data_IF_228648983570
#
_entry.id   IF_228648983570
#
_cell.length_a   1.000
_cell.length_b   1.000
_cell.length_c   1.000
_cell.angle_alpha   90.00
_cell.angle_beta   90.00
_cell.angle_gamma   90.00
#
_symmetry.space_group_name_H-M   'P 1'
#
loop_
_entity.id
_entity.type
_entity.pdbx_description
1 polymer ?
#
# COMPACT_ATOMS: atom_id res chain seq x y z
N UNK A 1 3.35 -8.60 -21.66
CA UNK A 1 1.94 -9.03 -21.96
C UNK A 1 1.69 -9.47 -23.48
N UNK A 2 1.48 -10.69 -23.72
CA UNK A 2 0.57 -11.16 -25.29
C UNK A 2 -0.75 -11.58 -25.08
N UNK A 3 -1.33 -11.42 -26.02
CA UNK A 3 -2.64 -11.52 -26.32
C UNK A 3 -2.71 -12.94 -26.52
N UNK A 4 -3.53 -13.77 -26.06
CA UNK A 4 -4.02 -15.20 -26.89
C UNK A 4 -5.74 -15.54 -26.39
N UNK A 5 -6.25 -16.29 -27.83
CA UNK A 5 -7.58 -16.67 -27.86
C UNK A 5 -7.75 -18.08 -26.93
N UNK A 6 -8.41 -17.77 -26.34
CA UNK A 6 -8.97 -19.83 -25.88
C UNK A 6 -10.84 -19.67 -26.12
N UNK A 7 -10.83 -20.50 -26.69
CA UNK A 7 -12.56 -21.26 -26.56
C UNK A 7 -13.00 -21.29 -25.57
N UNK A 8 -14.07 -20.53 -25.00
CA UNK A 8 -14.84 -20.89 -23.88
C UNK A 8 -16.35 -20.81 -24.20
N UNK A 9 -16.98 -21.99 -24.55
CA UNK A 9 -18.15 -22.47 -24.83
C UNK A 9 -18.56 -22.00 -25.87
N UNK A 10 -17.34 -22.42 -27.11
CA UNK A 10 -17.97 -22.50 -27.91
C UNK A 10 -17.24 -20.55 -28.90
N UNK A 11 -17.48 -19.68 -27.65
CA UNK A 11 -17.09 -18.21 -28.03
C UNK A 11 -15.58 -18.33 -27.63
N UNK A 12 -14.74 -17.31 -28.72
CA UNK A 12 -13.26 -17.13 -29.00
C UNK A 12 -12.89 -15.59 -27.88
N UNK A 13 -12.39 -16.08 -26.37
CA UNK A 13 -12.30 -15.20 -25.56
C UNK A 13 -11.09 -14.85 -25.48
N UNK A 14 -10.32 -13.53 -26.46
CA UNK A 14 -9.30 -12.69 -26.14
C UNK A 14 -8.64 -12.58 -24.60
N UNK A 15 -7.86 -13.59 -24.11
CA UNK A 15 -7.05 -13.34 -23.00
C UNK A 15 -5.73 -12.54 -22.81
N UNK A 16 -5.09 -12.08 -21.88
CA UNK A 16 -3.74 -11.69 -22.11
C UNK A 16 -3.16 -12.64 -20.90
N UNK A 17 -1.65 -13.12 -21.44
CA UNK A 17 -0.96 -13.87 -21.03
C UNK A 17 0.84 -13.35 -20.71
N UNK A 18 1.36 -13.73 -19.43
CA UNK A 18 2.88 -13.11 -19.58
C UNK A 18 3.52 -13.82 -19.85
N UNK A 19 4.61 -13.44 -20.74
CA UNK A 19 5.54 -14.08 -21.94
C UNK A 19 6.32 -14.53 -20.43
N UNK A 20 7.11 -15.78 -20.97
CA UNK A 20 7.94 -16.45 -20.61
C UNK A 20 9.61 -15.75 -19.97
N UNK A 21 10.04 -14.56 -20.83
CA UNK A 21 10.50 -13.68 -20.77
C UNK A 21 10.51 -11.97 -19.19
N UNK A 22 9.58 -12.18 -19.59
CA UNK A 22 8.54 -11.44 -17.63
C UNK A 22 8.37 -12.52 -17.20
N UNK A 23 8.13 -13.24 -16.86
CA UNK A 23 8.20 -14.70 -15.76
C UNK A 23 9.63 -14.70 -15.50
N UNK A 24 10.46 -14.85 -16.21
CA UNK A 24 11.93 -15.00 -15.78
C UNK A 24 12.33 -14.37 -15.07
N UNK A 25 12.50 -13.07 -15.48
CA UNK A 25 12.59 -11.37 -14.89
C UNK A 25 11.67 -11.29 -13.82
N UNK A 26 10.85 -11.37 -13.59
CA UNK A 26 10.08 -11.23 -12.26
C UNK A 26 10.84 -12.58 -11.15
N UNK A 27 11.27 -13.19 -11.73
CA UNK A 27 12.16 -14.55 -10.80
C UNK A 27 13.37 -13.80 -10.31
N UNK A 28 14.03 -13.64 -11.22
CA UNK A 28 15.17 -12.62 -11.03
C UNK A 28 15.37 -11.99 -10.09
N UNK A 29 14.19 -10.96 -10.75
CA UNK A 29 14.09 -9.94 -9.47
C UNK A 29 13.66 -9.75 -8.21
N UNK A 30 12.90 -10.60 -8.00
CA UNK A 30 12.13 -11.41 -6.66
C UNK A 30 13.41 -11.88 -6.02
N UNK A 31 14.53 -12.75 -6.59
CA UNK A 31 15.32 -13.46 -5.80
C UNK A 31 16.77 -12.17 -5.89
N UNK A 32 16.50 -11.01 -6.56
CA UNK A 32 17.35 -10.20 -6.32
C UNK A 32 17.28 -9.12 -4.78
N UNK A 33 15.87 -8.62 -4.99
CA UNK A 33 15.70 -7.94 -4.09
C UNK A 33 15.38 -8.89 -2.58
N UNK A 34 15.38 -10.39 -2.78
CA UNK A 34 15.40 -10.84 -1.52
C UNK A 34 16.79 -10.96 -0.80
N UNK A 35 17.57 -10.57 -1.46
CA UNK A 35 18.78 -10.47 -1.26
C UNK A 35 19.44 -8.98 -0.52
N UNK A 36 18.98 -7.90 -1.41
CA UNK A 36 18.78 -7.05 -0.81
C UNK A 36 18.27 -6.18 0.09
N UNK A 37 17.25 -6.92 0.35
CA UNK A 37 16.29 -6.88 1.71
C UNK A 37 17.28 -7.47 2.94
N UNK A 38 17.55 -8.96 2.81
CA UNK A 38 18.14 -9.63 3.91
C UNK A 38 19.86 -8.69 4.21
N UNK A 39 20.48 -8.02 3.19
CA UNK A 39 21.61 -7.36 3.25
C UNK A 39 21.28 -5.85 3.87
N UNK A 40 20.58 -5.34 4.04
CA UNK A 40 19.92 -4.27 4.46
C UNK A 40 18.87 -4.63 6.02
N UNK A 41 18.65 -5.49 6.02
CA UNK A 41 18.50 -5.57 7.45
C UNK A 41 16.76 -5.38 7.63
N UNK A 42 16.21 -5.64 6.51
CA UNK A 42 14.51 -4.85 6.38
C UNK A 42 13.70 -6.50 7.25
N UNK A 43 13.15 -5.91 7.98
CA UNK A 43 12.62 -6.55 9.04
C UNK A 43 10.95 -6.54 8.69
N UNK A 44 10.35 -7.75 8.19
CA UNK A 44 9.17 -8.28 7.54
C UNK A 44 7.72 -7.68 8.17
N UNK A 45 8.40 -8.18 10.04
CA UNK A 45 7.33 -7.96 10.98
C UNK A 45 7.11 -6.65 11.66
N UNK A 46 8.16 -5.40 11.11
CA UNK A 46 7.60 -3.73 10.71
C UNK A 46 6.86 -3.67 10.28
N UNK A 47 6.06 -4.64 9.19
CA UNK A 47 5.04 -3.94 7.98
C UNK A 47 3.77 -5.18 8.47
N UNK A 48 3.74 -5.87 9.10
CA UNK A 48 2.90 -6.44 9.48
C UNK A 48 1.20 -5.96 9.07
N UNK A 49 1.69 -4.72 10.16
CA UNK A 49 0.22 -3.98 10.31
C UNK A 49 -0.07 -2.91 9.85
N UNK A 50 -1.23 -2.24 9.30
CA UNK A 50 -0.98 -0.86 8.61
C UNK A 50 -0.55 -0.35 7.08
N UNK A 51 -0.86 0.56 7.13
CA UNK A 51 0.06 0.93 5.56
C UNK A 51 1.19 1.24 5.72
N UNK A 52 1.81 1.75 4.76
CA UNK A 52 3.72 1.65 4.72
C UNK A 52 3.52 2.50 3.06
N UNK A 53 4.17 3.57 3.46
CA UNK A 53 4.81 4.47 2.41
C UNK A 53 6.03 3.91 1.94
N UNK A 54 6.17 3.67 0.46
CA UNK A 54 7.63 2.85 -0.38
C UNK A 54 8.02 4.56 -0.97
N UNK A 55 8.72 5.16 -1.05
CA UNK A 55 9.07 5.97 -1.39
C UNK A 55 10.30 5.55 -1.82
N UNK A 56 10.02 6.03 -3.28
CA UNK A 56 11.04 5.65 -4.66
C UNK A 56 11.78 6.37 -5.36
N UNK A 57 12.64 6.70 -5.89
CA UNK A 57 13.73 8.08 -6.13
C UNK A 57 14.03 6.59 -7.55
N UNK A 58 13.73 7.34 -8.81
CA UNK A 58 14.15 6.36 -9.84
C UNK A 58 15.34 7.17 -10.68
N UNK A 59 16.57 6.95 -11.12
CA UNK A 59 17.53 6.76 -11.72
C UNK A 59 17.24 5.66 -13.09
N UNK A 60 16.84 6.67 -14.28
CA UNK A 60 16.40 5.94 -15.94
C UNK A 60 17.38 6.44 -16.86
N UNK A 61 17.62 5.45 -17.08
CA UNK A 61 18.23 5.54 -18.90
C UNK A 61 17.76 6.46 -19.71
N UNK A 62 16.78 6.92 -19.85
CA UNK A 62 16.17 7.12 -21.03
C UNK A 62 15.10 8.72 -20.73
N UNK A 63 14.66 9.94 -20.91
CA UNK A 63 13.50 10.19 -21.08
C UNK A 63 12.48 9.92 -21.23
N UNK A 64 12.29 8.59 -21.65
CA UNK A 64 11.01 8.00 -22.61
C UNK A 64 10.63 7.49 -22.00
N UNK A 65 11.26 6.42 -20.98
CA UNK A 65 10.74 5.55 -19.65
C UNK A 65 9.52 5.87 -18.81
N UNK A 66 9.07 5.22 -19.09
CA UNK A 66 8.17 5.33 -17.64
C UNK A 66 8.30 4.72 -16.73
N UNK A 67 8.56 5.09 -15.44
CA UNK A 67 8.63 5.11 -14.23
C UNK A 67 7.62 4.24 -13.40
N UNK A 68 6.41 4.29 -13.73
CA UNK A 68 5.10 3.64 -13.11
C UNK A 68 4.85 2.24 -13.46
N UNK A 69 5.79 1.60 -14.75
CA UNK A 69 5.63 0.42 -15.32
C UNK A 69 6.70 -0.36 -14.16
N UNK A 70 7.23 0.01 -13.61
CA UNK A 70 7.95 -0.59 -12.54
C UNK A 70 7.44 -0.96 -10.97
N UNK A 71 6.49 -0.17 -10.69
CA UNK A 71 5.86 -0.35 -9.72
C UNK A 71 4.84 -1.68 -9.57
N UNK A 72 4.34 -1.89 -10.81
CA UNK A 72 3.39 -3.44 -10.35
C UNK A 72 4.88 -4.39 -10.18
N UNK A 73 5.53 -4.64 -11.06
CA UNK A 73 6.85 -5.77 -10.49
C UNK A 73 7.61 -5.27 -8.84
N UNK A 74 7.80 -4.02 -8.06
CA UNK A 74 8.52 -4.12 -7.55
C UNK A 74 7.29 -4.64 -6.47
N UNK A 75 6.19 -3.99 -6.02
CA UNK A 75 5.12 -4.46 -5.25
C UNK A 75 4.88 -6.17 -5.41
N UNK A 76 4.43 -6.64 -6.50
CA UNK A 76 4.94 -8.13 -7.16
C UNK A 76 5.54 -8.63 -6.53
N UNK A 77 6.97 -8.05 -6.13
CA UNK A 77 7.89 -8.87 -5.63
C UNK A 77 8.40 -8.61 -4.37
N UNK A 78 8.10 -7.51 -3.63
CA UNK A 78 8.27 -7.14 -2.58
C UNK A 78 7.33 -8.05 -1.60
N UNK A 79 6.67 -8.31 -1.78
CA UNK A 79 4.97 -9.00 -1.48
C UNK A 79 5.58 -10.54 -1.01
N UNK A 80 5.47 -10.62 0.66
CA UNK A 80 5.70 -11.96 1.17
C UNK A 80 7.18 -11.79 1.54
N UNK A 81 8.01 -10.97 1.28
CA UNK A 81 9.66 -10.47 1.23
C UNK A 81 9.41 -9.64 2.72
N UNK A 82 8.81 -8.14 2.32
CA UNK A 82 8.75 -6.74 3.18
C UNK A 82 7.61 -6.78 3.86
N UNK A 83 6.87 -7.21 2.83
CA UNK A 83 5.09 -7.07 3.24
C UNK A 83 4.18 -8.28 3.01
N UNK A 84 3.15 -8.31 3.81
CA UNK A 84 2.47 -9.46 4.15
C UNK A 84 1.21 -9.20 2.44
N UNK A 85 1.06 -8.06 2.24
CA UNK A 85 -0.25 -7.98 1.07
C UNK A 85 0.24 -6.59 0.70
N UNK A 86 0.28 -6.36 -1.06
CA UNK A 86 0.73 -5.18 -1.55
C UNK A 86 -0.39 -4.12 -1.28
N UNK A 87 -1.55 -4.08 -0.68
CA UNK A 87 -2.82 -3.41 -0.56
C UNK A 87 -2.33 -2.60 0.77
N UNK A 88 -1.24 -2.93 1.32
CA UNK A 88 -0.68 -2.20 2.67
C UNK A 88 0.39 -1.25 2.33
N UNK A 89 0.96 -1.16 0.73
CA UNK A 89 1.88 -0.45 -0.03
C UNK A 89 1.27 0.89 -0.42
N UNK A 90 1.51 2.54 -0.06
CA UNK A 90 1.08 3.21 -0.37
C UNK A 90 2.63 3.80 -1.57
N UNK A 91 2.34 3.45 -2.23
CA UNK A 91 4.15 3.83 -3.37
C UNK A 91 3.61 5.38 -4.07
N UNK A 92 5.13 5.89 -4.00
CA UNK A 92 5.37 7.16 -4.37
C UNK A 92 6.58 7.37 -5.39
N UNK A 93 6.64 8.19 -6.49
CA UNK A 93 7.54 8.90 -6.69
C UNK A 93 7.69 9.76 -6.38
N UNK A 94 9.27 9.74 -5.40
CA UNK A 94 9.79 11.34 -5.05
C UNK A 94 10.59 11.86 -6.39
N UNK A 95 11.28 11.17 -6.88
CA UNK A 95 12.18 11.98 -7.79
C UNK A 95 12.43 10.85 -9.05
N UNK A 96 12.75 11.45 -10.67
CA UNK A 96 12.71 10.78 -11.59
C UNK A 96 14.03 11.21 -11.83
N UNK A 97 15.43 10.90 -12.14
CA UNK A 97 16.44 11.84 -12.75
C UNK A 97 16.98 10.58 -13.75
N UNK A 98 17.81 10.78 -14.87
CA UNK A 98 18.71 10.36 -15.39
C UNK A 98 19.96 10.08 -15.67
N UNK A 99 20.62 8.59 -15.91
CA UNK A 99 21.74 7.71 -15.59
C UNK A 99 21.76 6.74 -16.90
N UNK A 100 22.42 7.69 -17.87
CA UNK A 100 21.94 5.71 -19.28
C UNK A 100 23.02 5.22 -18.56
N UNK A 101 24.61 5.64 -17.68
CA UNK A 101 25.45 4.81 -17.30
C UNK A 101 24.95 3.98 -16.06
N UNK A 102 24.49 4.10 -15.56
CA UNK A 102 24.02 3.53 -13.90
C UNK A 102 22.50 3.61 -13.60
N UNK A 103 21.67 2.91 -14.65
CA UNK A 103 20.23 2.91 -14.18
C UNK A 103 19.74 2.42 -12.94
N UNK A 104 18.97 2.54 -11.77
CA UNK A 104 19.19 2.43 -10.45
C UNK A 104 17.23 3.01 -9.80
N UNK A 105 17.73 2.04 -9.16
CA UNK A 105 16.22 2.90 -7.87
C UNK A 105 16.31 2.72 -6.69
N UNK A 106 15.79 3.94 -5.43
CA UNK A 106 16.40 3.57 -4.27
C UNK A 106 14.73 3.75 -3.79
N UNK A 107 14.83 3.05 -2.83
CA UNK A 107 13.39 2.65 -2.25
C UNK A 107 13.34 2.86 -0.85
N UNK A 108 12.60 3.96 -0.01
CA UNK A 108 12.57 3.44 1.55
C UNK A 108 11.01 3.18 1.65
N UNK A 109 11.05 2.62 3.01
CA UNK A 109 9.95 2.20 3.77
C UNK A 109 9.76 2.62 4.97
N UNK A 110 8.40 3.12 4.74
CA UNK A 110 7.95 4.18 5.89
C UNK A 110 6.73 4.13 6.51
N UNK A 111 6.44 4.04 7.77
CA UNK A 111 4.98 3.57 8.18
C UNK A 111 4.39 4.85 7.84
N UNK A 112 3.16 5.05 7.72
CA UNK A 112 2.17 6.02 7.24
C UNK A 112 1.91 7.07 8.84
N UNK A 113 1.59 8.11 8.95
CA UNK A 113 0.93 8.56 10.02
C UNK A 113 -0.71 8.60 10.48
N UNK A 114 -1.52 8.25 9.17
CA UNK A 114 -2.97 8.09 9.64
C UNK A 114 -3.50 6.69 10.29
N UNK A 115 -4.47 6.76 10.73
CA UNK A 115 -4.84 5.70 11.32
C UNK A 115 -6.42 5.66 10.59
N UNK A 116 -6.76 4.75 10.21
CA UNK A 116 -7.89 4.45 9.13
C UNK A 116 -8.39 5.56 8.72
N UNK A 117 -9.91 6.11 9.50
CA UNK A 117 -10.62 7.76 8.53
C UNK A 117 -9.64 8.76 8.91
N UNK A 118 -8.62 8.83 10.07
CA UNK A 118 -7.88 9.80 11.47
C UNK A 118 -6.66 10.08 10.71
N UNK A 119 -6.43 11.47 10.25
CA UNK A 119 -5.21 11.97 9.41
C UNK A 119 -4.03 11.44 10.27
N UNK A 120 -3.85 11.40 11.17
CA UNK A 120 -2.82 11.13 12.44
C UNK A 120 -2.67 10.51 13.56
N UNK A 121 -2.20 10.70 14.57
CA UNK A 121 -2.85 9.67 15.81
C UNK A 121 -3.15 10.88 16.88
N UNK A 122 -2.48 12.25 16.62
CA UNK A 122 -3.67 12.97 17.18
C UNK A 122 -5.13 13.10 16.79
N UNK A 123 -5.44 13.36 15.70
CA UNK A 123 -6.60 12.95 15.35
C UNK A 123 -7.44 11.95 15.84
N UNK A 124 -6.91 10.50 15.68
CA UNK A 124 -7.07 9.56 16.48
C UNK A 124 -7.77 9.86 18.13
N UNK A 125 -6.83 10.36 19.07
CA UNK A 125 -6.51 10.44 20.20
C UNK A 125 -8.13 11.51 20.35
N UNK A 126 -8.03 12.59 20.05
CA UNK A 126 -9.10 13.54 20.29
C UNK A 126 -10.70 12.88 19.76
N UNK A 127 -10.56 12.02 18.36
CA UNK A 127 -11.60 11.88 18.50
C UNK A 127 -12.32 10.41 19.63
N UNK A 128 -10.85 10.06 19.85
CA UNK A 128 -11.65 8.76 21.33
C UNK A 128 -12.05 9.43 22.24
N UNK A 129 -11.55 10.40 22.72
CA UNK A 129 -11.42 11.65 24.06
C UNK A 129 -12.93 11.63 24.21
N UNK A 130 -13.26 12.81 23.19
CA UNK A 130 -14.68 13.65 22.62
C UNK A 130 -15.56 12.63 22.41
N UNK A 131 -15.16 11.32 21.93
CA UNK A 131 -16.58 10.53 21.67
C UNK A 131 -16.73 9.02 22.40
N UNK A 132 -15.80 8.63 22.37
CA UNK A 132 -15.99 7.12 22.85
C UNK A 132 -15.26 7.14 24.35
N UNK A 133 -14.00 7.53 24.84
CA UNK A 133 -14.36 7.55 26.44
C UNK A 133 -14.95 7.75 27.20
N UNK A 134 -16.44 8.23 27.65
CA UNK A 134 -17.63 9.07 27.99
C UNK A 134 -18.68 8.02 26.96
N UNK A 135 -18.77 6.95 26.87
CA UNK A 135 -19.67 6.41 25.89
C UNK A 135 -19.88 5.19 26.76
N UNK A 136 -21.03 4.70 26.63
CA UNK A 136 -21.69 3.67 27.12
C UNK A 136 -21.47 2.60 26.69
N UNK A 137 -20.85 2.48 25.63
CA UNK A 137 -20.55 1.49 24.80
C UNK A 137 -19.22 0.97 24.63
N UNK A 138 -19.04 -0.25 24.79
CA UNK A 138 -17.67 -1.04 25.44
C UNK A 138 -17.14 -0.48 23.84
N UNK A 139 -15.56 0.04 23.96
CA UNK A 139 -15.11 0.66 22.63
C UNK A 139 -14.39 -0.55 21.88
N UNK A 140 -13.88 -1.32 22.39
CA UNK A 140 -13.45 -2.75 21.96
C UNK A 140 -14.56 -3.56 21.42
N UNK A 141 -15.81 -3.64 21.65
CA UNK A 141 -16.56 -3.94 20.83
C UNK A 141 -17.55 -3.55 19.91
N UNK A 142 -17.40 -1.97 19.90
CA UNK A 142 -17.36 -0.70 19.31
C UNK A 142 -17.32 -0.98 17.77
N UNK A 143 -18.57 -1.39 17.05
CA UNK A 143 -18.24 -1.52 15.32
C UNK A 143 -17.80 -0.42 15.12
N UNK A 144 -18.76 0.89 15.40
CA UNK A 144 -18.18 2.48 14.71
C UNK A 144 -16.54 2.79 14.73
N UNK A 145 -16.13 2.77 15.60
CA UNK A 145 -15.09 2.75 16.39
C UNK A 145 -14.40 1.84 15.50
N UNK A 146 -14.32 0.10 15.33
CA UNK A 146 -13.86 -0.59 14.85
C UNK A 146 -13.60 -0.07 13.26
N UNK A 147 -14.83 0.16 12.14
CA UNK A 147 -14.76 0.58 11.05
C UNK A 147 -14.06 1.66 10.93
N UNK A 148 -13.85 2.86 11.73
CA UNK A 148 -13.47 3.93 11.57
C UNK A 148 -12.00 3.62 11.20
N UNK A 149 -11.29 2.67 12.55
CA UNK A 149 -9.60 2.30 12.36
C UNK A 149 -9.27 1.91 11.12
N UNK A 150 -10.59 0.93 10.57
CA UNK A 150 -10.38 0.09 9.60
C UNK A 150 -10.32 0.92 8.26
N UNK A 151 -10.53 3.01 8.12
CA UNK A 151 -10.66 3.55 7.37
C UNK A 151 -12.20 3.55 6.24
N UNK A 152 -12.81 3.08 7.05
CA UNK A 152 -14.51 3.11 6.52
C UNK A 152 -14.96 4.27 6.61
N UNK A 153 -15.21 5.49 5.51
CA UNK A 153 -16.37 6.14 5.86
C UNK A 153 -17.66 5.70 6.11
N UNK A 154 -18.40 6.71 7.06
CA UNK A 154 -19.77 6.16 7.41
C UNK A 154 -20.50 7.36 7.91
N UNK A 155 -22.01 7.09 8.14
CA UNK A 155 -22.49 8.27 8.17
C UNK A 155 -22.96 8.46 9.61
N UNK A 156 -22.20 7.34 10.50
CA UNK A 156 -22.64 7.22 12.01
C UNK A 156 -21.27 8.47 12.39
N UNK A 157 -20.09 9.10 11.71
CA UNK A 157 -19.28 9.88 11.84
C UNK A 157 -19.21 11.30 10.88
N UNK A 158 -19.68 12.07 11.44
CA UNK A 158 -19.63 13.55 11.03
C UNK A 158 -18.11 14.15 11.07
N UNK A 159 -17.73 14.86 9.86
CA UNK A 159 -16.14 15.36 9.95
C UNK A 159 -16.85 17.04 10.11
N UNK A 160 -16.10 17.75 11.11
CA UNK A 160 -16.37 19.39 10.46
C UNK A 160 -15.04 19.60 10.92
N UNK A 161 -15.19 21.23 11.04
CA UNK A 161 -13.54 21.98 11.28
C UNK A 161 -13.15 21.66 12.57
N UNK A 162 -13.71 20.97 13.50
CA UNK A 162 -12.51 20.59 14.55
C UNK A 162 -12.71 19.64 15.00
N UNK A 163 -13.70 18.64 14.11
CA UNK A 163 -12.56 16.96 13.98
C UNK A 163 -13.98 15.91 13.57
N UNK A 164 -13.47 15.07 14.17
CA UNK A 164 -14.75 13.54 13.82
C UNK A 164 -15.62 13.61 14.66
N UNK A 165 -17.37 13.50 14.78
CA UNK A 165 -17.90 13.36 16.14
C UNK A 165 -18.72 11.99 15.43
N UNK A 166 -18.93 11.17 16.61
CA UNK A 166 -19.62 10.14 16.79
C UNK A 166 -20.99 10.61 16.59
N UNK A 167 -22.05 10.25 15.99
CA UNK A 167 -23.24 10.51 16.27
C UNK A 167 -24.94 9.79 16.75
N UNK A 168 -23.68 8.94 16.89
CA UNK A 168 -24.54 7.73 17.56
C UNK A 168 -23.82 7.82 19.10
N UNK A 169 -22.78 8.09 19.26
CA UNK A 169 -21.99 8.10 21.44
C UNK A 169 -23.54 8.55 22.13
N UNK A 170 -23.24 7.26 22.60
CA UNK A 170 -24.39 7.38 24.24
C UNK A 170 -23.47 7.53 25.26
N UNK A 171 -23.72 8.97 25.63
CA UNK A 171 -23.32 10.03 27.14
C UNK A 171 -24.52 9.06 28.40
#
# INVERSE_FOLDING_TARGET
>A
MKPSAKVIGGKAIVHMYETSQAKDFKKRFQAYLKREVAKQGWDKSSTAEGHFYLDCVFYQSRTNQDNNNYYKILCDALTGIVIEDDKNILIRTQWVMYDAKNPRFMAVLRPVEYKGIFRNHESYGRFFEDNCFNCKKDSEKCAILRRAKEGRIQEDIEQDSKGFVCKKRKR
#
